data_IF_440696497959
#
_entry.id   IF_440696497959
#
_cell.length_a   1.000
_cell.length_b   1.000
_cell.length_c   1.000
_cell.angle_alpha   90.00
_cell.angle_beta   90.00
_cell.angle_gamma   90.00
#
_symmetry.space_group_name_H-M   'P 1'
#
loop_
_entity.id
_entity.type
_entity.pdbx_description
1 polymer ?
#
# COMPACT_ATOMS: atom_id res chain seq x y z
N UNK A 1 15.76 23.24 -44.35
CA UNK A 1 15.40 22.07 -43.53
C UNK A 1 14.32 22.81 -42.24
N UNK A 2 13.15 21.80 -42.35
CA UNK A 2 12.10 22.20 -41.31
C UNK A 2 12.32 21.05 -40.41
N UNK A 3 11.82 21.08 -39.05
CA UNK A 3 12.02 19.65 -38.03
C UNK A 3 10.38 19.85 -37.67
N UNK A 4 10.16 18.36 -38.22
CA UNK A 4 8.55 17.91 -37.75
C UNK A 4 8.29 18.03 -36.31
N UNK A 5 7.92 18.31 -35.53
CA UNK A 5 7.34 17.61 -34.37
C UNK A 5 6.77 17.10 -34.19
N UNK A 6 7.18 15.92 -33.40
CA UNK A 6 6.37 14.39 -33.00
C UNK A 6 5.09 14.65 -32.72
N UNK A 7 3.74 14.40 -33.30
CA UNK A 7 2.25 14.44 -31.97
C UNK A 7 2.45 12.86 -32.07
N UNK A 8 3.20 12.32 -30.53
CA UNK A 8 2.72 10.74 -30.12
C UNK A 8 1.08 11.12 -29.58
N UNK A 9 0.38 10.30 -30.42
CA UNK A 9 -0.94 10.15 -30.04
C UNK A 9 -1.12 8.77 -29.05
N UNK A 10 -0.93 8.98 -27.87
CA UNK A 10 -0.79 7.75 -26.70
C UNK A 10 -2.41 7.15 -26.89
N UNK A 11 -2.25 6.05 -27.57
CA UNK A 11 -3.33 4.85 -27.77
C UNK A 11 -4.06 4.88 -26.36
N UNK A 12 -5.15 4.90 -26.13
CA UNK A 12 -6.54 4.80 -25.18
C UNK A 12 -6.51 2.84 -24.49
N UNK A 13 -5.95 2.78 -23.99
CA UNK A 13 -6.03 1.18 -23.22
C UNK A 13 -6.07 1.18 -22.05
N UNK A 14 -7.19 0.97 -21.31
CA UNK A 14 -7.52 1.14 -19.66
C UNK A 14 -6.93 -0.01 -18.97
N UNK A 15 -5.62 0.22 -19.14
CA UNK A 15 -4.91 -0.31 -17.90
C UNK A 15 -4.99 -0.02 -16.73
N UNK A 16 -4.85 -0.56 -15.63
CA UNK A 16 -4.84 -0.44 -14.34
C UNK A 16 -3.44 0.19 -13.99
N UNK A 17 -3.71 1.30 -13.19
CA UNK A 17 -2.97 2.56 -12.89
C UNK A 17 -1.91 2.08 -11.96
N UNK A 18 -0.80 2.28 -11.96
CA UNK A 18 0.25 2.42 -11.33
C UNK A 18 1.12 2.68 -10.60
N UNK A 19 1.79 3.14 -9.42
CA UNK A 19 2.52 4.07 -9.13
C UNK A 19 4.04 3.10 -8.40
N UNK A 20 4.97 2.95 -9.12
CA UNK A 20 6.10 2.26 -7.89
C UNK A 20 6.79 3.16 -7.30
N UNK A 21 7.08 2.81 -6.29
CA UNK A 21 8.18 3.86 -5.25
C UNK A 21 9.18 3.09 -5.84
N UNK A 22 10.31 4.20 -6.20
CA UNK A 22 12.25 3.52 -6.47
C UNK A 22 12.71 3.23 -5.15
N UNK A 23 12.82 3.78 -4.06
CA UNK A 23 12.82 3.44 -2.48
C UNK A 23 11.35 3.20 -1.77
N UNK A 24 11.47 1.86 -1.94
CA UNK A 24 10.28 1.59 -0.36
C UNK A 24 10.85 2.00 0.52
N UNK A 25 9.46 2.23 1.21
CA UNK A 25 9.92 2.68 3.00
C UNK A 25 9.38 2.05 3.59
N UNK A 26 9.80 1.18 4.89
CA UNK A 26 9.76 1.08 6.12
C UNK A 26 8.53 1.41 6.94
N UNK A 27 7.61 0.26 6.90
CA UNK A 27 6.16 0.65 7.23
C UNK A 27 6.27 1.65 9.03
N UNK A 28 6.78 0.81 9.36
CA UNK A 28 7.66 1.37 11.27
C UNK A 28 7.95 2.52 11.06
N UNK A 29 8.58 3.48 9.85
CA UNK A 29 9.05 4.56 9.85
C UNK A 29 7.94 5.78 9.29
N UNK A 30 7.92 6.87 9.28
CA UNK A 30 7.36 8.26 8.98
C UNK A 30 7.87 8.34 7.53
N UNK A 31 6.67 8.02 6.61
CA UNK A 31 7.57 8.55 5.12
C UNK A 31 7.41 9.61 5.12
N UNK A 32 8.42 9.63 4.15
CA UNK A 32 8.59 11.41 3.25
C UNK A 32 8.91 11.40 2.37
N UNK A 33 8.53 10.46 1.81
CA UNK A 33 7.79 10.73 0.54
C UNK A 33 6.22 10.65 0.09
N UNK A 34 5.60 11.79 -0.31
CA UNK A 34 4.51 12.31 -0.29
C UNK A 34 3.77 11.49 -2.01
N UNK A 35 2.59 10.81 -1.72
CA UNK A 35 2.01 10.41 -3.24
C UNK A 35 0.47 10.67 -3.02
N UNK A 36 0.27 11.61 -4.17
CA UNK A 36 -1.26 11.95 -4.12
C UNK A 36 -2.13 11.12 -4.21
N UNK A 37 -3.42 10.88 -3.76
CA UNK A 37 -4.60 10.03 -4.15
C UNK A 37 -4.78 10.64 -5.16
N UNK A 38 -4.71 9.65 -6.65
CA UNK A 38 -5.48 10.16 -8.28
C UNK A 38 -7.01 10.55 -8.02
N UNK A 39 -7.99 9.83 -7.08
CA UNK A 39 -9.35 9.93 -7.05
C UNK A 39 -9.71 9.53 -5.35
N UNK A 40 -10.65 9.81 -5.13
CA UNK A 40 -11.46 9.63 -4.07
C UNK A 40 -11.90 8.43 -3.84
N UNK A 41 -11.80 7.58 -2.83
CA UNK A 41 -11.94 6.10 -3.00
C UNK A 41 -11.58 5.54 -1.60
N UNK A 42 -11.03 4.60 -1.63
CA UNK A 42 -10.46 3.44 -0.50
C UNK A 42 -9.38 2.59 -0.61
N UNK A 43 -8.54 2.80 0.48
CA UNK A 43 -7.16 1.92 0.18
C UNK A 43 -7.73 0.87 1.24
N UNK A 44 -7.41 -0.50 0.28
CA UNK A 44 -7.12 -1.71 0.84
C UNK A 44 -6.05 -1.75 2.03
N UNK A 45 -6.12 -1.91 3.08
CA UNK A 45 -5.23 -2.13 4.34
C UNK A 45 -5.57 -3.70 4.71
N UNK A 46 -4.57 -4.44 4.36
CA UNK A 46 -4.42 -5.95 4.40
C UNK A 46 -4.47 -5.91 6.12
N UNK A 47 -4.96 -6.77 6.91
CA UNK A 47 -4.97 -7.14 8.29
C UNK A 47 -3.69 -7.76 8.70
N UNK A 48 -3.13 -8.29 7.79
CA UNK A 48 -1.79 -9.33 8.22
C UNK A 48 -1.22 -9.72 6.61
N UNK A 49 0.02 -10.51 6.93
CA UNK A 49 0.65 -10.66 5.57
C UNK A 49 -0.35 -11.82 4.97
N UNK A 50 0.10 -11.00 3.48
CA UNK A 50 -1.11 -11.69 2.37
C UNK A 50 -2.56 -11.94 2.67
N UNK A 51 -2.63 -10.68 3.33
CA UNK A 51 -4.13 -10.39 3.74
C UNK A 51 -5.10 -11.90 4.04
N UNK A 52 -4.18 -12.52 4.72
CA UNK A 52 -5.39 -14.33 5.18
C UNK A 52 -6.07 -13.56 6.38
N UNK A 53 -5.51 -12.71 7.37
CA UNK A 53 -7.01 -12.16 8.29
C UNK A 53 -8.12 -11.25 7.42
N UNK A 54 -8.00 -10.89 6.12
CA UNK A 54 -8.75 -10.03 5.58
C UNK A 54 -8.12 -8.80 5.22
N UNK A 55 -8.85 -7.83 5.17
CA UNK A 55 -8.74 -6.35 4.97
C UNK A 55 -9.48 -5.23 4.97
N UNK A 56 -9.42 -4.33 5.79
CA UNK A 56 -9.77 -2.85 6.19
C UNK A 56 -10.01 -2.20 5.15
N UNK A 57 -10.63 -0.90 4.72
CA UNK A 57 -11.10 -0.02 4.27
C UNK A 57 -10.69 1.21 4.70
N UNK A 58 -9.76 2.07 4.38
CA UNK A 58 -9.06 3.16 5.07
C UNK A 58 -9.48 4.17 3.70
N UNK A 59 -10.77 5.31 3.52
CA UNK A 59 -10.86 6.19 2.88
C UNK A 59 -9.91 7.45 2.62
N UNK A 60 -10.23 7.56 1.46
CA UNK A 60 -9.52 9.01 0.89
C UNK A 60 -9.90 9.92 0.22
N UNK A 61 -9.90 11.36 -0.21
CA UNK A 61 -9.90 11.78 -1.13
C UNK A 61 -8.73 12.05 -2.46
N UNK A 62 -9.27 12.57 -3.33
CA UNK A 62 -8.66 13.15 -4.42
C UNK A 62 -7.54 14.22 -3.89
N UNK A 63 -5.57 13.34 -3.89
CA UNK A 63 -5.04 14.53 -3.30
C UNK A 63 -4.33 14.62 -2.54
N UNK A 64 -4.87 13.58 -1.18
CA UNK A 64 -4.55 13.14 0.06
C UNK A 64 -2.97 12.41 0.20
N UNK A 65 -2.76 12.61 0.89
CA UNK A 65 -1.06 11.69 0.54
C UNK A 65 -1.47 9.95 1.21
N UNK A 66 -1.26 9.01 0.16
CA UNK A 66 -1.22 8.30 0.35
C UNK A 66 -0.60 7.13 1.27
N UNK A 67 0.70 7.46 1.15
CA UNK A 67 2.03 6.85 2.32
C UNK A 67 1.75 8.07 4.04
N UNK A 68 1.37 8.95 3.65
CA UNK A 68 1.05 9.42 5.38
C UNK A 68 -0.22 8.39 5.58
N UNK A 69 -1.79 8.37 4.96
CA UNK A 69 -3.13 7.74 5.12
C UNK A 69 -2.39 5.99 5.55
N UNK A 70 -1.34 5.22 5.30
CA UNK A 70 -1.27 3.82 5.35
C UNK A 70 -0.53 3.75 6.58
N UNK A 71 0.78 5.17 6.72
CA UNK A 71 1.39 4.86 7.97
C UNK A 71 0.58 5.24 8.80
N UNK A 72 -0.32 6.27 9.23
CA UNK A 72 -1.62 6.29 10.22
C UNK A 72 -2.50 5.24 10.74
N UNK A 73 -2.33 4.16 9.29
CA UNK A 73 -3.58 3.63 9.89
C UNK A 73 -2.46 1.87 10.36
N UNK A 74 -1.22 1.83 10.28
CA UNK A 74 -0.24 0.95 10.58
C UNK A 74 -0.04 0.91 11.88
N UNK A 75 0.55 2.50 12.29
CA UNK A 75 0.77 2.97 13.46
C UNK A 75 -0.10 2.51 14.41
N UNK A 76 -0.72 2.44 14.52
CA UNK A 76 -2.39 2.22 15.96
C UNK A 76 -1.77 0.74 16.23
N UNK A 77 -2.18 0.90 17.07
CA UNK A 77 -2.50 -0.42 18.22
C UNK A 77 -3.18 -1.57 17.14
N UNK A 78 -2.72 -3.01 17.52
CA UNK A 78 -3.77 -3.84 16.89
C UNK A 78 -4.88 -3.99 17.88
N UNK A 79 -5.92 -4.45 16.70
CA UNK A 79 -6.71 -5.09 17.74
C UNK A 79 -6.66 -6.06 18.71
N UNK A 80 -7.79 -6.34 19.70
CA UNK A 80 -7.17 -7.37 20.46
C UNK A 80 -7.96 -8.67 19.55
N UNK A 81 -7.12 -9.90 19.87
CA UNK A 81 -7.51 -11.11 18.81
C UNK A 81 -6.71 -11.00 17.37
N UNK A 82 -5.87 -10.15 17.23
CA UNK A 82 -5.69 -9.95 15.93
C UNK A 82 -5.12 -11.29 15.48
N UNK A 83 -5.49 -11.54 14.12
CA UNK A 83 -5.18 -12.72 13.64
C UNK A 83 -4.07 -12.74 13.03
N UNK A 84 -3.46 -13.81 12.84
CA UNK A 84 -2.06 -13.84 11.37
C UNK A 84 -0.90 -14.21 12.93
N UNK A 85 0.41 -14.31 12.58
CA UNK A 85 1.50 -14.14 13.32
C UNK A 85 2.24 -12.57 13.41
N UNK A 86 2.21 -12.03 15.26
CA UNK A 86 2.97 -11.02 14.89
C UNK A 86 4.64 -11.78 14.65
N UNK A 87 5.05 -10.59 13.86
CA UNK A 87 6.48 -11.06 13.92
C UNK A 87 7.80 -10.11 14.48
N UNK A 88 6.65 -9.43 15.37
CA UNK A 88 8.07 -8.51 16.03
C UNK A 88 7.35 -8.34 17.48
N UNK A 89 6.42 -8.42 18.09
CA UNK A 89 5.95 -8.91 19.27
C UNK A 89 5.55 -10.07 19.46
N UNK A 90 5.97 -11.19 19.66
CA UNK A 90 5.19 -12.61 19.92
C UNK A 90 4.32 -12.69 21.08
N UNK A 91 4.66 -11.86 22.19
CA UNK A 91 4.29 -11.78 23.33
C UNK A 91 2.49 -10.55 23.11
N UNK A 92 2.97 -10.06 22.33
CA UNK A 92 1.76 -9.27 22.11
C UNK A 92 0.95 -8.15 23.40
N UNK A 93 2.45 -7.72 23.91
CA UNK A 93 2.01 -6.76 25.23
C UNK A 93 1.49 -5.37 24.61
N UNK A 94 1.76 -4.80 23.42
CA UNK A 94 1.70 -3.49 22.98
C UNK A 94 1.77 -4.04 21.51
N UNK A 95 1.09 -4.43 20.61
CA UNK A 95 1.29 -4.81 19.20
C UNK A 95 0.57 -3.81 18.44
N UNK A 96 1.41 -3.28 17.29
CA UNK A 96 1.02 -2.82 16.07
C UNK A 96 0.38 -3.47 15.41
N UNK A 97 -0.33 -2.60 14.59
CA UNK A 97 -1.22 -3.15 13.06
C UNK A 97 0.40 -3.88 11.93
N UNK A 98 1.47 -3.53 12.01
CA UNK A 98 1.89 -3.45 10.68
C UNK A 98 3.12 -4.47 11.44
N UNK A 99 2.70 -4.95 12.58
CA UNK A 99 4.06 -5.97 12.75
C UNK A 99 3.17 -7.09 12.35
N UNK A 100 1.86 -7.49 11.80
CA UNK A 100 1.56 -8.31 11.18
C UNK A 100 1.95 -8.63 9.99
N UNK A 101 2.16 -7.81 9.15
CA UNK A 101 2.54 -7.57 8.01
C UNK A 101 3.57 -8.56 7.27
N UNK A 102 4.16 -9.17 8.06
CA UNK A 102 5.57 -9.58 7.79
C UNK A 102 6.85 -9.07 8.61
N UNK A 103 8.19 -9.97 8.48
CA UNK A 103 9.03 -9.72 9.33
C UNK A 103 9.73 -8.37 9.31
N UNK A 104 9.81 -7.64 7.39
CA UNK A 104 10.35 -6.15 7.59
C UNK A 104 9.67 -6.09 6.51
N UNK A 105 8.45 -5.52 6.65
CA UNK A 105 7.48 -4.63 5.42
C UNK A 105 7.84 -3.56 5.03
N UNK A 106 7.69 -3.07 3.72
CA UNK A 106 7.78 -1.48 3.12
C UNK A 106 6.78 -1.86 2.21
N UNK A 107 6.08 -0.03 1.58
CA UNK A 107 5.94 -0.20 1.05
C UNK A 107 6.22 0.49 -0.47
N UNK A 108 6.11 -0.52 -1.25
CA UNK A 108 6.78 -0.59 -2.12
C UNK A 108 5.76 0.38 -3.94
N UNK A 109 4.71 0.04 -3.51
CA UNK A 109 4.03 0.82 -4.76
C UNK A 109 2.30 1.18 -4.09
N UNK A 110 1.53 1.11 -6.08
CA UNK A 110 0.29 1.38 -5.46
C UNK A 110 -0.48 0.88 -6.84
N UNK A 111 -1.21 -0.29 -6.49
CA UNK A 111 -2.01 -0.76 -8.01
C UNK A 111 -3.62 0.17 -7.38
N UNK A 112 -4.08 1.22 -8.93
CA UNK A 112 -5.29 1.76 -8.61
C UNK A 112 -6.57 1.00 -9.42
N UNK A 113 -7.52 0.97 -8.97
CA UNK A 113 -8.83 0.52 -9.69
C UNK A 113 -9.91 2.05 -9.79
N UNK A 114 -10.13 2.92 -10.83
CA UNK A 114 -10.64 3.99 -10.38
C UNK A 114 -12.12 3.74 -10.90
N UNK A 115 -12.28 2.58 -11.15
CA UNK A 115 -13.37 1.83 -11.40
C UNK A 115 -14.39 1.46 -10.44
N UNK A 116 -13.48 0.66 -9.45
CA UNK A 116 -14.00 0.29 -8.15
C UNK A 116 -13.74 1.20 -6.85
N UNK A 117 -12.76 2.26 -7.47
CA UNK A 117 -12.29 3.33 -6.37
C UNK A 117 -11.31 2.82 -5.60
N UNK A 118 -10.83 1.58 -5.62
CA UNK A 118 -10.23 0.94 -4.90
C UNK A 118 -8.37 1.14 -4.95
N UNK A 119 -7.75 1.55 -3.92
CA UNK A 119 -6.51 1.89 -3.93
C UNK A 119 -5.48 0.15 -3.22
N UNK A 120 -5.03 -0.25 -4.02
CA UNK A 120 -4.29 -1.23 -3.70
C UNK A 120 -3.00 -1.32 -3.29
N UNK A 121 -2.20 -1.62 -2.09
CA UNK A 121 -0.69 -1.33 -1.65
C UNK A 121 0.46 -2.52 -2.28
N UNK A 122 0.75 -2.54 -2.50
CA UNK A 122 2.33 -3.22 -3.73
C UNK A 122 2.88 -3.38 -2.10
N UNK A 123 3.43 -4.19 -1.48
CA UNK A 123 4.38 -4.59 -0.52
C UNK A 123 5.86 -5.28 -0.70
N UNK A 124 7.11 -4.83 -0.25
CA UNK A 124 8.11 -5.18 -0.45
C UNK A 124 8.27 -6.21 0.82
N UNK A 125 8.59 -7.30 1.14
CA UNK A 125 9.12 -7.53 2.85
C UNK A 125 10.68 -8.11 2.12
N UNK A 126 11.73 -7.28 2.91
CA UNK A 126 13.33 -6.89 2.93
C UNK A 126 13.81 -8.50 3.51
N UNK A 127 13.23 -8.89 4.75
CA UNK A 127 13.42 -10.31 5.50
C UNK A 127 13.37 -11.55 4.48
N UNK A 128 12.34 -11.40 4.11
CA UNK A 128 11.56 -12.46 3.27
C UNK A 128 11.85 -12.54 1.58
N UNK A 129 12.16 -11.62 1.30
CA UNK A 129 12.81 -11.02 -0.08
C UNK A 129 11.86 -11.25 -1.12
N UNK A 130 10.40 -11.05 -0.85
CA UNK A 130 9.48 -11.15 -1.66
C UNK A 130 8.57 -10.04 -2.02
N UNK A 131 7.91 -9.96 -3.21
CA UNK A 131 6.53 -8.41 -3.48
C UNK A 131 5.36 -9.13 -3.34
N UNK A 132 4.67 -8.69 -2.18
CA UNK A 132 3.12 -8.96 -2.48
C UNK A 132 2.51 -7.95 -2.53
N UNK A 133 0.81 -7.95 -2.80
CA UNK A 133 -0.55 -7.56 -2.61
C UNK A 133 -1.51 -8.31 -1.87
N UNK A 134 -2.29 -7.85 -0.88
CA UNK A 134 -2.97 -8.60 -0.61
C UNK A 134 -3.88 -9.95 -1.48
N UNK A 135 -4.43 -11.13 -1.05
CA UNK A 135 -5.46 -11.52 -1.65
C UNK A 135 -6.42 -10.95 -1.85
N UNK A 136 -7.37 -10.88 -3.22
CA UNK A 136 -8.52 -10.33 -3.04
C UNK A 136 -9.46 -11.74 -2.53
N UNK A 137 -10.19 -11.40 -1.23
CA UNK A 137 -10.72 -12.47 -0.35
C UNK A 137 -11.85 -12.52 -1.31
#
# INVERSE_FOLDING_TARGET
MRKIQRVIRTQNTMAAKETKIEQPWAIDKYPLLRIPAPFSGSILVPHCFRGVGGNSKVSVYGGDDLNRAIFDYYAQAAPEGQLGTNYIDPEGLDSKRHEYLGPSPFVAGYKYDSRRKTIEIEWWDEFLNLKWIADRA
#
